data_IF_181834903766
#
_entry.id   IF_181834903766
#
_cell.length_a   1.000
_cell.length_b   1.000
_cell.length_c   1.000
_cell.angle_alpha   90.00
_cell.angle_beta   90.00
_cell.angle_gamma   90.00
#
_symmetry.space_group_name_H-M   'P 1'
#
loop_
_entity.id
_entity.type
_entity.pdbx_description
1 polymer ?
#
# COMPACT_ATOMS: atom_id res chain seq x y z
N UNK A 1 -1.13 4.04 19.27
CA UNK A 1 -1.40 3.39 18.62
C UNK A 1 -1.05 3.15 17.28
N UNK A 2 -0.85 2.16 15.83
CA UNK A 2 -0.28 2.03 15.02
C UNK A 2 -1.49 3.26 13.86
N UNK A 3 -0.74 4.10 13.35
CA UNK A 3 -1.83 4.97 12.06
C UNK A 3 -1.92 3.69 10.75
N UNK A 4 -2.77 4.86 10.10
CA UNK A 4 -2.82 3.79 8.74
C UNK A 4 -1.07 3.41 8.08
N UNK A 5 -0.84 4.76 8.18
CA UNK A 5 0.59 4.88 7.39
C UNK A 5 1.87 3.84 7.66
N UNK A 6 1.82 3.49 9.59
CA UNK A 6 2.55 2.80 10.18
C UNK A 6 2.15 0.71 9.16
N UNK A 7 0.59 1.01 9.78
CA UNK A 7 0.48 -0.21 9.25
C UNK A 7 0.34 -0.73 8.08
N UNK A 8 0.38 0.06 7.14
CA UNK A 8 0.61 0.17 5.33
C UNK A 8 2.00 -0.16 5.77
N UNK A 9 3.14 0.80 5.81
CA UNK A 9 4.50 0.19 5.75
C UNK A 9 4.55 -1.02 5.98
N UNK A 10 4.42 -1.79 7.20
CA UNK A 10 4.38 -2.84 8.24
C UNK A 10 4.53 -3.67 6.82
N UNK A 11 2.77 -3.94 6.40
CA UNK A 11 2.89 -4.81 5.07
C UNK A 11 3.63 -5.06 3.94
N UNK A 12 3.95 -3.39 3.19
CA UNK A 12 4.60 -3.38 2.34
C UNK A 12 6.53 -3.94 2.75
N UNK A 13 7.00 -3.78 3.88
CA UNK A 13 8.22 -4.02 4.01
C UNK A 13 7.96 -5.90 4.29
N UNK A 14 7.06 -6.15 4.41
CA UNK A 14 7.02 -7.64 4.36
C UNK A 14 6.34 -8.11 3.37
N UNK A 15 5.64 -7.64 2.39
CA UNK A 15 5.69 -8.14 1.13
C UNK A 15 6.63 -7.99 -0.15
N UNK A 16 7.22 -6.80 -0.38
CA UNK A 16 8.21 -6.39 -0.87
C UNK A 16 9.50 -6.53 -0.56
N UNK A 17 9.78 -7.08 0.64
CA UNK A 17 11.23 -7.30 1.06
C UNK A 17 12.10 -5.63 1.36
N UNK A 18 11.62 -4.71 0.72
CA UNK A 18 12.24 -3.19 1.05
C UNK A 18 12.13 -3.02 2.61
N UNK A 19 12.84 -2.25 2.59
CA UNK A 19 13.15 -1.74 4.37
C UNK A 19 12.04 -0.51 4.85
N UNK A 20 11.96 -0.47 5.83
CA UNK A 20 11.38 0.78 6.14
C UNK A 20 11.68 1.86 5.65
N UNK A 21 12.97 2.61 5.45
CA UNK A 21 13.23 3.70 5.21
C UNK A 21 12.92 3.81 3.67
N UNK A 22 12.84 3.28 3.38
CA UNK A 22 12.54 3.38 1.89
C UNK A 22 11.05 3.39 1.35
N UNK A 23 10.26 3.47 2.33
CA UNK A 23 8.54 3.44 2.27
C UNK A 23 8.20 4.50 2.94
N UNK A 24 7.82 5.84 1.59
CA UNK A 24 7.34 6.83 2.53
C UNK A 24 6.11 7.31 1.89
N UNK A 25 5.94 8.52 1.71
CA UNK A 25 4.46 9.00 0.79
C UNK A 25 4.83 9.12 -0.48
N UNK A 26 5.88 9.47 -0.63
CA UNK A 26 6.18 9.92 -2.21
C UNK A 26 6.72 8.87 -2.61
N UNK A 27 6.88 7.18 -2.64
CA UNK A 27 7.21 6.15 -2.91
C UNK A 27 6.37 5.33 -4.12
N UNK A 28 6.85 5.26 -4.96
CA UNK A 28 6.25 4.76 -5.71
C UNK A 28 6.68 3.14 -5.72
N UNK A 29 5.01 2.46 -6.13
CA UNK A 29 5.11 0.62 -5.52
C UNK A 29 6.16 0.44 -6.58
N UNK A 30 5.84 0.40 -8.10
CA UNK A 30 7.01 -0.17 -9.37
C UNK A 30 7.66 0.54 -9.06
N UNK A 31 8.58 1.60 -9.22
CA UNK A 31 9.40 2.41 -9.73
C UNK A 31 10.26 2.57 -8.55
N UNK A 32 10.36 2.86 -6.98
CA UNK A 32 10.95 3.30 -5.91
C UNK A 32 11.02 1.83 -5.45
N UNK A 33 9.83 0.82 -4.99
CA UNK A 33 9.89 -0.24 -4.49
C UNK A 33 10.00 -1.46 -4.92
N UNK A 34 10.00 -1.29 -6.14
CA UNK A 34 10.23 -2.65 -7.29
C UNK A 34 9.26 -3.31 -7.62
N UNK A 35 8.05 -3.07 -7.05
CA UNK A 35 6.69 -3.72 -7.11
C UNK A 35 6.51 -3.82 -8.54
N UNK A 36 6.25 -5.04 -9.55
CA UNK A 36 5.22 -5.69 -10.62
C UNK A 36 3.80 -5.11 -10.37
N UNK A 37 3.16 -5.57 -11.53
CA UNK A 37 1.82 -5.48 -11.32
C UNK A 37 1.40 -6.06 -10.67
N UNK A 38 2.00 -7.73 -10.41
CA UNK A 38 1.42 -8.63 -9.57
C UNK A 38 1.69 -8.51 -8.29
N UNK A 39 2.55 -7.98 -7.71
CA UNK A 39 3.06 -7.48 -6.35
C UNK A 39 1.94 -6.64 -5.94
N UNK A 40 1.53 -5.62 -6.78
CA UNK A 40 0.78 -4.32 -6.49
C UNK A 40 -0.38 -5.20 -6.31
N UNK A 41 -1.26 -6.07 -6.75
CA UNK A 41 -2.56 -6.71 -6.84
C UNK A 41 -2.47 -7.46 -5.48
N UNK A 42 -1.62 -7.86 -5.07
CA UNK A 42 -1.52 -8.73 -4.08
C UNK A 42 -1.39 -7.79 -2.44
N UNK A 43 -0.73 -6.68 -2.60
CA UNK A 43 -0.33 -6.05 -1.85
C UNK A 43 -1.64 -5.18 -1.12
N UNK A 44 -2.40 -4.61 -2.23
CA UNK A 44 -3.77 -4.25 -2.44
C UNK A 44 -4.80 -5.28 -1.85
N UNK A 45 -4.61 -6.84 -1.90
CA UNK A 45 -5.44 -7.53 -1.30
C UNK A 45 -5.35 -7.76 -0.06
N UNK A 46 -3.90 -7.25 0.73
CA UNK A 46 -3.18 -7.67 2.24
C UNK A 46 -4.34 -6.52 2.70
N UNK A 47 -3.77 -5.45 1.76
CA UNK A 47 -4.58 -3.92 2.85
C UNK A 47 -6.52 -4.01 3.06
N UNK A 48 -6.68 -4.75 1.81
CA UNK A 48 -8.22 -5.28 2.00
C UNK A 48 -8.24 -6.07 3.75
N UNK A 49 -7.43 -6.97 3.84
CA UNK A 49 -7.70 -8.14 4.76
C UNK A 49 -7.43 -7.47 6.15
N UNK A 50 -6.52 -6.37 5.78
CA UNK A 50 -5.59 -5.66 7.45
C UNK A 50 -6.78 -4.71 7.61
N UNK A 51 -6.92 -3.87 6.28
CA UNK A 51 -8.09 -2.84 7.22
C UNK A 51 -9.88 -3.29 7.09
N UNK A 52 -10.26 -4.49 6.73
CA UNK A 52 -11.62 -5.17 6.65
C UNK A 52 -12.22 -4.11 5.28
N UNK A 53 -11.75 -4.05 4.25
CA UNK A 53 -12.13 -2.87 3.17
C UNK A 53 -12.12 -3.42 2.38
N UNK A 54 -12.90 -3.07 1.03
CA UNK A 54 -12.69 -3.30 -0.51
C UNK A 54 -12.74 -2.54 -1.44
N UNK A 55 -11.45 -2.80 -2.35
CA UNK A 55 -10.39 -1.88 -2.78
C UNK A 55 -11.03 -2.55 -3.97
N UNK A 56 -12.04 -1.33 -4.82
CA UNK A 56 -12.38 -1.72 -6.78
C UNK A 56 -10.82 -1.91 -7.49
N UNK A 57 -11.14 -2.87 -8.80
CA UNK A 57 -9.79 -2.92 -9.32
C UNK A 57 -9.51 -1.40 -9.77
N UNK A 58 -10.71 -0.32 -10.60
CA UNK A 58 -10.27 0.84 -10.55
C UNK A 58 -9.46 1.66 -9.58
N UNK A 59 -10.34 1.58 -8.38
CA UNK A 59 -9.20 2.19 -7.41
C UNK A 59 -8.04 1.56 -7.15
N UNK A 60 -7.57 0.33 -7.50
CA UNK A 60 -6.44 -0.17 -7.23
C UNK A 60 -5.48 0.11 -8.19
N UNK A 61 -6.02 0.51 -9.32
CA UNK A 61 -5.05 1.01 -10.37
C UNK A 61 -4.82 2.83 -10.11
N UNK A 62 -5.65 3.32 -9.45
CA UNK A 62 -5.30 4.59 -8.68
C UNK A 62 -3.97 4.84 -8.03
N UNK A 63 -3.75 3.63 -7.64
CA UNK A 63 -3.10 3.75 -6.34
C UNK A 63 -1.51 3.21 -6.52
N UNK A 64 -0.82 4.45 -7.24
CA UNK A 64 0.56 4.14 -7.82
C UNK A 64 1.59 4.26 -6.66
N UNK A 65 1.14 5.33 -5.50
CA UNK A 65 2.65 5.58 -4.43
C UNK A 65 1.85 5.03 -2.87
N UNK A 66 2.59 5.06 -2.37
CA UNK A 66 2.21 4.66 -0.31
C UNK A 66 1.29 5.44 -0.19
N UNK A 67 1.70 6.97 -0.45
CA UNK A 67 0.45 8.20 0.07
C UNK A 67 -0.89 7.91 -0.89
N UNK A 68 -1.03 7.70 -1.84
CA UNK A 68 -2.16 7.14 -2.28
C UNK A 68 -3.07 6.19 -1.77
N UNK A 69 -2.07 5.13 -1.36
CA UNK A 69 -2.68 3.85 -0.41
C UNK A 69 -3.50 4.39 0.74
N UNK A 70 -2.66 5.07 1.63
CA UNK A 70 -2.74 6.15 3.02
C UNK A 70 -4.36 6.73 2.60
N UNK A 71 -4.42 7.76 1.85
CA UNK A 71 -5.40 8.51 1.70
C UNK A 71 -6.56 8.05 1.09
N UNK A 72 -6.58 6.70 0.87
CA UNK A 72 -7.54 5.89 0.06
C UNK A 72 -8.08 5.22 1.01
N UNK A 73 -7.03 4.51 2.13
CA UNK A 73 -8.24 4.09 3.49
C UNK A 73 -8.46 5.11 4.79
N UNK A 74 -7.37 6.03 4.40
CA UNK A 74 -8.23 7.23 5.30
C UNK A 74 -9.47 7.70 5.09
N UNK A 75 -9.43 7.99 3.35
CA UNK A 75 -11.20 8.60 3.10
C UNK A 75 -12.38 7.55 3.01
N UNK A 76 -12.14 6.13 3.64
CA UNK A 76 -13.01 5.10 3.26
C UNK A 76 -13.44 4.66 4.95
N UNK A 77 -12.64 5.46 5.95
CA UNK A 77 -12.16 4.98 7.29
C UNK A 77 -13.58 6.24 7.78
#
# INVERSE_FOLDING_TARGET
>A
MADVLERVTKIIVDRLGVEESQVNLEASFKEDLGADSLDVVELVMELEDEFDMEISDDDAEKIATVGDAVNYINSKN
#
